data_IF_100021618138
#
_entry.id   IF_100021618138
#
_cell.length_a   1.000
_cell.length_b   1.000
_cell.length_c   1.000
_cell.angle_alpha   90.00
_cell.angle_beta   90.00
_cell.angle_gamma   90.00
#
_symmetry.space_group_name_H-M   'P 1'
#
loop_
_entity.id
_entity.type
_entity.pdbx_description
1 polymer ?
#
# COMPACT_ATOMS: atom_id res chain seq x y z
N UNK A 1 3.99 2.11 14.14
CA UNK A 1 2.90 2.35 15.21
C UNK A 1 3.07 2.85 16.34
N UNK A 2 3.85 1.45 16.74
CA UNK A 2 4.83 1.48 18.29
C UNK A 2 5.22 2.50 18.94
N UNK A 3 5.97 3.35 18.31
CA UNK A 3 6.49 4.41 19.44
C UNK A 3 5.23 5.26 19.57
N UNK A 4 4.76 5.55 18.66
CA UNK A 4 3.18 6.44 18.98
C UNK A 4 2.45 5.55 19.72
N UNK A 5 1.34 4.45 20.41
CA UNK A 5 0.58 3.86 20.76
C UNK A 5 1.56 3.27 22.10
N UNK A 6 2.58 2.77 21.80
CA UNK A 6 3.29 1.72 23.05
C UNK A 6 4.22 2.69 24.17
N UNK A 7 4.92 3.94 23.38
CA UNK A 7 5.80 5.03 23.94
C UNK A 7 5.33 6.29 24.15
N UNK A 8 4.24 6.12 23.70
CA UNK A 8 3.66 7.58 23.95
C UNK A 8 4.37 9.06 22.80
N UNK A 9 5.39 8.79 22.07
CA UNK A 9 6.46 9.24 21.73
C UNK A 9 5.52 10.22 20.34
N UNK A 10 6.22 11.14 19.90
CA UNK A 10 6.16 11.90 19.09
C UNK A 10 6.86 11.40 17.24
N UNK A 11 5.95 11.13 16.55
CA UNK A 11 6.57 10.20 15.15
C UNK A 11 5.92 11.07 14.11
N UNK A 12 6.94 10.73 13.14
CA UNK A 12 6.83 11.06 11.72
C UNK A 12 7.15 10.28 10.84
N UNK A 13 6.14 9.51 9.76
CA UNK A 13 6.61 8.41 8.78
C UNK A 13 6.44 9.06 7.79
N UNK A 14 7.70 8.95 6.69
CA UNK A 14 7.83 9.45 5.46
C UNK A 14 7.78 8.24 4.60
N UNK A 15 7.43 8.09 3.76
CA UNK A 15 7.43 7.08 2.52
C UNK A 15 7.27 7.61 1.15
N UNK A 16 8.31 7.15 0.35
CA UNK A 16 9.01 7.24 -0.92
C UNK A 16 9.52 6.49 -1.31
N UNK A 17 9.07 5.39 -2.47
CA UNK A 17 7.98 5.78 -3.32
C UNK A 17 6.68 5.09 -3.72
N UNK A 18 5.71 5.39 -3.38
CA UNK A 18 4.31 4.24 -3.38
C UNK A 18 4.11 4.35 -4.93
N UNK A 19 4.80 4.80 -5.88
CA UNK A 19 4.06 4.19 -7.17
C UNK A 19 4.53 2.73 -7.41
N UNK A 20 6.05 2.06 -6.89
CA UNK A 20 6.12 1.02 -6.77
C UNK A 20 5.31 0.43 -5.97
N UNK A 21 5.01 0.53 -5.19
CA UNK A 21 4.01 0.13 -4.35
C UNK A 21 3.23 -1.01 -4.68
N UNK A 22 2.15 0.20 -5.19
CA UNK A 22 0.90 0.36 -6.46
C UNK A 22 1.33 -0.52 -7.46
N UNK A 23 2.34 -0.78 -8.21
CA UNK A 23 2.76 -0.95 -9.13
C UNK A 23 3.33 -2.91 -8.82
N UNK A 24 3.67 -3.71 -7.44
CA UNK A 24 3.44 -4.64 -6.95
C UNK A 24 2.25 -5.14 -6.44
N UNK A 25 1.52 -4.09 -6.27
CA UNK A 25 -0.08 -4.46 -5.63
C UNK A 25 -0.79 -4.86 -6.93
N UNK A 26 -0.74 -4.27 -8.03
CA UNK A 26 -1.56 -4.58 -9.47
C UNK A 26 -1.10 -6.23 -9.65
N UNK A 27 0.43 -6.06 -10.17
CA UNK A 27 0.64 -7.52 -10.25
C UNK A 27 0.01 -8.96 -9.16
N UNK A 28 0.56 -8.66 -8.12
CA UNK A 28 -0.02 -9.30 -6.95
C UNK A 28 -1.45 -9.37 -6.95
N UNK A 29 -2.14 -8.72 -7.42
CA UNK A 29 -3.76 -8.59 -7.54
C UNK A 29 -4.16 -9.47 -8.42
N UNK A 30 -3.44 -9.09 -9.75
CA UNK A 30 -3.58 -9.93 -11.15
C UNK A 30 -3.56 -11.35 -10.72
N UNK A 31 -2.60 -11.58 -10.13
CA UNK A 31 -2.37 -13.12 -10.06
C UNK A 31 -2.96 -14.22 -8.95
N UNK A 32 -3.80 -13.19 -8.22
CA UNK A 32 -4.59 -13.75 -7.35
C UNK A 32 -6.08 -13.30 -7.90
N UNK A 33 -6.44 -13.23 -9.35
CA UNK A 33 -7.43 -13.24 -10.08
C UNK A 33 -8.19 -11.99 -9.54
N UNK A 34 -8.12 -11.28 -8.56
CA UNK A 34 -9.11 -9.83 -8.04
C UNK A 34 -9.54 -9.14 -9.37
N UNK A 35 -10.57 -8.97 -9.42
CA UNK A 35 -11.54 -8.19 -10.40
C UNK A 35 -10.29 -7.03 -10.86
N UNK A 36 -9.73 -6.72 -11.73
CA UNK A 36 -9.03 -5.21 -12.27
C UNK A 36 -10.06 -4.00 -12.47
N UNK A 37 -9.56 -3.15 -12.20
CA UNK A 37 -10.26 -1.61 -12.19
C UNK A 37 -9.37 -0.82 -13.31
N UNK A 38 -9.37 0.46 -12.85
CA UNK A 38 -8.43 0.91 -14.45
C UNK A 38 -7.23 0.82 -14.25
N UNK A 39 -6.78 0.52 -15.10
CA UNK A 39 -5.22 0.45 -15.72
C UNK A 39 -4.65 -1.14 -14.58
N UNK A 40 -5.98 -2.17 -14.50
CA UNK A 40 -5.66 -3.12 -14.13
C UNK A 40 -5.10 -2.94 -12.77
N UNK A 41 -5.41 -1.73 -11.75
CA UNK A 41 -5.19 -1.83 -10.90
C UNK A 41 -6.29 -2.34 -10.12
N UNK A 42 -6.64 -2.77 -8.59
CA UNK A 42 -7.01 -3.29 -7.87
C UNK A 42 -8.35 -2.09 -7.56
N UNK A 43 -9.72 -2.58 -7.67
CA UNK A 43 -10.51 -1.60 -7.44
C UNK A 43 -10.73 -0.84 -5.84
N UNK A 44 -9.62 -1.21 -5.12
CA UNK A 44 -9.84 -1.42 -3.42
C UNK A 44 -8.77 -0.09 -3.54
N UNK A 45 -7.75 0.10 -4.41
CA UNK A 45 -6.96 1.29 -4.70
C UNK A 45 -7.57 2.35 -4.84
#
# INVERSE_FOLDING_TARGET
>A
EYFMYEKNGHTLCVYDDLSKQAAAYRQLSLLLRRPPGREAYPGDV
#
